data_IF_357662102868
#
_entry.id   IF_357662102868
#
_cell.length_a   1.000
_cell.length_b   1.000
_cell.length_c   1.000
_cell.angle_alpha   90.00
_cell.angle_beta   90.00
_cell.angle_gamma   90.00
#
_symmetry.space_group_name_H-M   'P 1'
#
loop_
_entity.id
_entity.type
_entity.pdbx_description
1 polymer ?
#
# COMPACT_ATOMS: atom_id res chain seq x y z
N UNK A 1 -18.70 34.53 -19.06
CA UNK A 1 -17.71 33.79 -18.10
C UNK A 1 -18.23 32.58 -17.52
N UNK A 2 -19.65 32.17 -16.78
CA UNK A 2 -20.25 31.09 -16.23
C UNK A 2 -20.47 29.90 -17.29
N UNK A 3 -20.38 30.28 -18.62
CA UNK A 3 -20.77 29.53 -19.75
C UNK A 3 -19.86 28.57 -20.03
N UNK A 4 -18.71 29.54 -20.48
CA UNK A 4 -17.41 28.57 -20.74
C UNK A 4 -16.80 27.40 -19.69
N UNK A 5 -16.76 28.63 -18.57
CA UNK A 5 -16.47 27.32 -17.05
C UNK A 5 -17.46 25.99 -16.74
N UNK A 6 -19.02 26.14 -17.21
CA UNK A 6 -19.59 24.80 -17.67
C UNK A 6 -18.98 23.86 -18.52
N UNK A 7 -18.69 24.54 -19.81
CA UNK A 7 -18.82 23.88 -20.94
C UNK A 7 -17.04 22.90 -20.77
N UNK A 8 -16.35 23.74 -19.73
CA UNK A 8 -14.85 23.39 -19.54
C UNK A 8 -15.08 22.21 -18.08
N UNK A 9 -15.76 22.15 -17.48
CA UNK A 9 -16.57 21.16 -16.88
C UNK A 9 -16.91 20.05 -17.27
N UNK A 10 -17.70 20.34 -18.52
CA UNK A 10 -18.28 19.08 -18.99
C UNK A 10 -17.23 18.48 -19.80
N UNK A 11 -16.23 18.87 -20.41
CA UNK A 11 -15.60 18.60 -21.59
C UNK A 11 -14.53 17.37 -20.48
N UNK A 12 -14.25 17.86 -19.53
CA UNK A 12 -13.20 17.34 -18.27
C UNK A 12 -13.86 16.38 -17.72
N UNK A 13 -15.63 16.41 -17.31
CA UNK A 13 -16.08 15.13 -17.00
C UNK A 13 -16.37 13.88 -18.14
N UNK A 14 -16.62 14.43 -19.11
CA UNK A 14 -16.23 12.95 -20.45
C UNK A 14 -15.18 12.49 -20.63
N UNK A 15 -13.76 13.26 -20.26
CA UNK A 15 -12.60 12.64 -20.33
C UNK A 15 -12.56 11.93 -19.34
N UNK A 16 -12.93 12.05 -18.36
CA UNK A 16 -12.70 11.67 -17.03
C UNK A 16 -13.42 9.77 -17.60
N UNK A 17 -14.59 10.40 -18.08
CA UNK A 17 -15.11 8.84 -17.88
C UNK A 17 -14.96 7.78 -19.24
N UNK A 18 -14.69 8.84 -20.21
CA UNK A 18 -13.91 7.94 -21.43
C UNK A 18 -11.96 7.64 -20.31
N UNK A 19 -11.72 7.72 -19.85
CA UNK A 19 -10.47 7.59 -19.31
C UNK A 19 -11.02 5.87 -18.10
N UNK A 20 -11.81 6.03 -17.93
CA UNK A 20 -12.78 5.14 -16.37
C UNK A 20 -13.07 3.99 -17.57
N UNK A 21 -13.85 4.37 -18.73
CA UNK A 21 -14.10 3.16 -19.77
C UNK A 21 -13.03 2.48 -20.14
N UNK A 22 -12.28 2.99 -20.17
CA UNK A 22 -11.01 2.50 -20.79
C UNK A 22 -9.66 1.35 -19.58
N UNK A 23 -9.52 1.74 -18.66
CA UNK A 23 -9.38 1.46 -17.73
C UNK A 23 -10.24 0.20 -16.91
N UNK A 24 -11.46 -0.03 -16.86
CA UNK A 24 -12.30 -0.98 -17.05
C UNK A 24 -12.18 -1.84 -17.83
N UNK A 25 -12.49 -1.33 -19.22
CA UNK A 25 -12.20 -2.22 -20.37
C UNK A 25 -10.58 -3.34 -20.83
N UNK A 26 -9.55 -2.31 -19.86
CA UNK A 26 -8.11 -2.83 -19.85
C UNK A 26 -8.49 -4.04 -18.41
N UNK A 27 -9.33 -4.19 -17.28
CA UNK A 27 -8.88 -4.74 -16.22
C UNK A 27 -8.45 -4.43 -15.26
N UNK A 28 -7.68 -3.32 -15.13
CA UNK A 28 -7.04 -2.32 -14.49
C UNK A 28 -7.48 -2.48 -12.99
N UNK A 29 -8.83 -2.55 -12.37
CA UNK A 29 -9.27 -2.59 -11.49
C UNK A 29 -9.25 -3.97 -11.19
N UNK A 30 -9.20 -4.95 -11.77
CA UNK A 30 -9.07 -6.78 -10.83
C UNK A 30 -7.68 -6.89 -10.13
N UNK A 31 -7.30 -7.33 -9.16
CA UNK A 31 -5.95 -7.85 -8.45
C UNK A 31 -5.69 -9.27 -8.73
N UNK A 32 -4.41 -9.12 -9.37
CA UNK A 32 -3.95 -10.17 -9.87
C UNK A 32 -3.56 -10.81 -8.17
N UNK A 33 -3.87 -11.78 -7.82
CA UNK A 33 -4.12 -12.35 -6.76
C UNK A 33 -2.98 -12.90 -6.46
N UNK A 34 -2.10 -13.77 -7.43
CA UNK A 34 -1.49 -14.61 -7.68
C UNK A 34 -0.01 -13.73 -7.12
N UNK A 35 0.04 -12.09 -8.10
CA UNK A 35 1.10 -11.34 -7.41
C UNK A 35 1.10 -11.15 -5.90
N UNK A 36 -0.02 -10.88 -5.45
CA UNK A 36 -0.51 -10.85 -3.93
C UNK A 36 -0.06 -11.78 -2.84
N UNK A 37 -0.20 -13.04 -3.46
CA UNK A 37 -0.22 -14.07 -2.78
C UNK A 37 1.58 -14.22 -2.53
N UNK A 38 2.21 -14.47 -3.97
CA UNK A 38 3.63 -14.19 -3.87
C UNK A 38 4.64 -13.10 -2.84
N UNK A 39 4.09 -11.99 -3.29
CA UNK A 39 4.34 -10.49 -2.43
C UNK A 39 3.90 -11.21 -0.89
N UNK A 40 3.19 -11.48 -0.11
CA UNK A 40 2.61 -12.19 1.01
C UNK A 40 4.06 -13.12 1.54
N UNK A 41 3.69 -13.82 0.95
CA UNK A 41 4.51 -15.54 1.22
C UNK A 41 6.52 -14.59 1.18
N UNK A 42 6.84 -13.80 0.06
CA UNK A 42 8.29 -13.55 0.18
C UNK A 42 8.21 -12.53 1.44
N UNK A 43 7.47 -11.81 1.41
CA UNK A 43 7.83 -10.98 3.14
C UNK A 43 7.68 -11.77 4.25
N UNK A 44 6.46 -12.43 4.06
CA UNK A 44 6.95 -13.82 5.37
C UNK A 44 8.56 -14.44 5.19
N UNK A 45 8.84 -14.86 4.20
CA UNK A 45 9.63 -15.81 4.18
C UNK A 45 11.56 -15.14 4.60
N UNK A 46 11.34 -13.53 3.93
CA UNK A 46 12.20 -12.32 4.38
C UNK A 46 12.25 -12.44 5.99
N UNK A 47 11.32 -12.31 6.47
CA UNK A 47 11.11 -12.17 8.00
C UNK A 47 11.64 -13.49 8.60
N UNK A 48 10.94 -14.66 8.16
CA UNK A 48 11.49 -15.72 8.56
C UNK A 48 13.26 -15.89 8.28
N UNK A 49 13.75 -15.63 7.27
CA UNK A 49 15.56 -15.59 6.73
C UNK A 49 16.28 -15.09 7.81
N UNK A 50 15.65 -13.45 8.21
CA UNK A 50 16.25 -12.48 9.38
C UNK A 50 15.84 -13.72 10.30
N UNK A 51 15.43 -14.41 10.95
CA UNK A 51 15.38 -14.65 12.40
C UNK A 51 16.35 -15.97 12.56
N UNK A 52 15.93 -16.61 11.70
CA UNK A 52 16.77 -17.79 11.09
C UNK A 52 18.40 -17.85 10.87
N UNK A 53 18.90 -16.94 10.37
CA UNK A 53 20.34 -16.39 10.26
C UNK A 53 21.33 -15.77 11.35
N UNK A 54 20.51 -14.98 12.22
CA UNK A 54 20.82 -14.54 13.26
C UNK A 54 20.85 -15.53 14.12
N UNK A 55 20.14 -16.65 14.71
CA UNK A 55 19.79 -17.08 15.42
C UNK A 55 20.76 -18.30 15.44
N UNK A 56 21.19 -18.93 13.92
CA UNK A 56 22.08 -20.16 13.56
C UNK A 56 23.86 -19.67 13.29
N UNK A 57 23.74 -18.12 12.97
CA UNK A 57 25.15 -17.41 12.72
C UNK A 57 25.68 -16.17 14.01
N UNK A 58 24.76 -16.52 14.60
CA UNK A 58 25.09 -15.25 15.29
C UNK A 58 25.02 -13.74 14.92
N UNK A 59 25.81 -12.98 16.15
CA UNK A 59 25.37 -11.27 14.97
C UNK A 59 27.06 -10.91 15.06
N UNK A 60 27.69 -11.84 13.84
CA UNK A 60 29.26 -11.32 13.70
C UNK A 60 28.62 -10.07 12.11
N UNK A 61 29.50 -9.68 11.89
CA UNK A 61 29.19 -8.06 10.73
C UNK A 61 28.50 -8.62 9.40
N UNK A 62 29.07 -10.10 9.12
CA UNK A 62 28.48 -10.63 7.65
C UNK A 62 26.83 -11.17 7.63
N UNK A 63 27.21 -11.73 9.35
CA UNK A 63 25.34 -12.37 8.71
C UNK A 63 24.39 -11.24 9.47
N UNK A 64 25.11 -10.39 9.91
CA UNK A 64 24.15 -8.67 10.21
C UNK A 64 23.93 -7.85 9.25
N UNK A 65 24.91 -7.56 8.43
CA UNK A 65 24.72 -7.46 7.09
C UNK A 65 23.49 -7.55 6.20
N UNK A 66 24.10 -8.98 5.86
CA UNK A 66 22.35 -9.75 4.96
C UNK A 66 21.57 -9.80 5.91
N UNK A 67 21.35 -9.87 7.24
CA UNK A 67 19.78 -9.39 7.58
C UNK A 67 19.39 -8.25 7.79
N UNK A 68 20.13 -7.26 7.32
CA UNK A 68 19.74 -5.92 7.31
C UNK A 68 19.26 -5.49 5.61
N UNK A 69 19.70 -6.41 4.81
CA UNK A 69 19.22 -6.11 4.02
C UNK A 69 18.10 -7.06 3.22
N UNK A 70 17.85 -8.38 3.71
CA UNK A 70 16.84 -8.77 4.01
C UNK A 70 15.80 -7.81 4.69
N UNK A 71 15.94 -7.27 5.50
CA UNK A 71 14.80 -7.03 6.58
C UNK A 71 14.20 -5.58 5.85
N UNK A 72 15.41 -4.90 5.27
CA UNK A 72 14.70 -3.33 4.41
C UNK A 72 13.77 -3.85 3.63
N UNK A 73 13.93 -5.00 2.51
CA UNK A 73 13.74 -5.45 1.32
C UNK A 73 12.07 -6.12 2.17
N UNK A 74 12.17 -6.77 3.06
CA UNK A 74 10.52 -6.85 3.19
C UNK A 74 10.09 -5.77 3.74
N UNK A 75 9.97 -5.44 4.77
CA UNK A 75 9.76 -3.60 5.30
C UNK A 75 9.26 -2.82 3.91
N UNK A 76 10.26 -2.76 2.74
CA UNK A 76 9.72 -1.65 1.94
C UNK A 76 8.46 -2.21 1.37
N UNK A 77 8.44 -3.66 0.88
CA UNK A 77 7.23 -4.43 0.62
C UNK A 77 6.00 -4.73 1.21
N UNK A 78 6.50 -4.75 2.42
CA UNK A 78 5.14 -4.73 3.42
C UNK A 78 4.31 -3.18 3.65
N UNK A 79 5.39 -2.01 3.24
CA UNK A 79 4.68 -1.07 3.37
C UNK A 79 3.93 -0.74 1.97
N UNK A 80 3.68 -1.11 0.81
CA UNK A 80 3.47 -1.43 -0.44
C UNK A 80 1.98 -1.99 -0.41
N UNK A 81 2.14 -3.45 0.12
CA UNK A 81 1.12 -4.20 0.51
C UNK A 81 -0.17 -3.90 1.34
N UNK A 82 0.50 -3.37 2.59
CA UNK A 82 -0.24 -3.23 3.51
C UNK A 82 -1.49 -1.48 3.03
N UNK A 83 -0.79 -0.97 2.09
CA UNK A 83 -1.57 0.44 1.56
C UNK A 83 -2.51 -0.21 0.76
N UNK A 84 -2.28 -1.14 -0.15
CA UNK A 84 -3.12 -1.55 -1.26
C UNK A 84 -4.06 -2.65 -0.25
N UNK A 85 -3.93 -3.02 0.82
CA UNK A 85 -4.81 -3.60 1.77
C UNK A 85 -5.32 -2.19 2.51
N UNK A 86 -5.05 -1.51 3.22
CA UNK A 86 -6.14 -0.01 3.58
C UNK A 86 -6.92 0.69 2.38
N UNK A 87 -6.28 0.51 0.87
CA UNK A 87 -7.82 0.90 0.20
C UNK A 87 -8.19 -0.24 -0.15
N UNK A 88 -8.44 -1.59 -0.01
CA UNK A 88 -9.67 -2.49 -0.14
C UNK A 88 -9.50 -2.99 -1.20
N UNK A 89 -8.27 -2.85 -1.79
CA UNK A 89 -7.67 -3.03 -3.69
C UNK A 89 -7.82 -4.72 -3.60
N UNK A 90 -7.30 -5.30 -2.86
CA UNK A 90 -6.79 -6.53 -3.01
C UNK A 90 -7.77 -7.93 -3.11
N UNK A 91 -8.92 -7.57 -2.14
CA UNK A 91 -10.12 -8.36 -1.54
C UNK A 91 -11.31 -7.72 -2.77
N UNK A 92 -12.01 -8.96 -2.58
CA UNK A 92 -13.71 -8.10 -3.14
C UNK A 92 -14.38 -7.95 -1.68
N UNK A 93 -14.04 -8.77 -0.42
CA UNK A 93 -14.90 -8.44 0.54
C UNK A 93 -14.15 -7.50 1.51
N UNK A 94 -14.65 -6.58 2.19
CA UNK A 94 -13.55 -5.07 2.44
C UNK A 94 -13.13 -5.84 3.86
N UNK A 95 -13.76 -7.24 4.70
CA UNK A 95 -13.52 -8.00 6.24
C UNK A 95 -11.62 -8.48 5.33
N UNK A 96 -11.62 -8.54 4.56
CA UNK A 96 -10.47 -9.99 4.20
C UNK A 96 -8.96 -8.88 4.14
N UNK A 97 -9.59 -7.63 3.44
CA UNK A 97 -8.70 -6.03 3.15
C UNK A 97 -7.83 -5.93 4.65
N UNK A 98 -8.90 -5.40 5.40
CA UNK A 98 -8.94 -5.09 6.80
C UNK A 98 -7.86 -6.11 7.67
N UNK A 99 -8.65 -7.50 7.65
CA UNK A 99 -7.84 -8.45 8.28
C UNK A 99 -6.10 -8.64 7.99
N UNK A 100 -5.95 -8.31 6.71
CA UNK A 100 -4.47 -8.36 6.40
C UNK A 100 -3.90 -7.40 5.98
N UNK A 101 -4.95 -6.02 6.16
CA UNK A 101 -3.78 -4.74 6.61
C UNK A 101 -3.72 -4.74 8.47
N UNK A 102 -4.68 -4.99 9.01
CA UNK A 102 -3.76 -4.85 10.77
C UNK A 102 -2.99 -6.01 10.87
N UNK A 103 -2.92 -7.46 10.20
CA UNK A 103 -1.81 -8.18 10.15
C UNK A 103 -0.39 -7.62 9.41
N UNK A 104 -0.40 -6.94 8.29
CA UNK A 104 0.95 -7.15 7.89
C UNK A 104 1.70 -5.34 8.55
N UNK A 105 0.72 -4.21 8.62
CA UNK A 105 0.85 -3.14 9.49
C UNK A 105 1.20 -3.55 10.63
N UNK A 106 0.01 -4.25 11.40
CA UNK A 106 0.14 -4.24 13.01
C UNK A 106 0.92 -5.45 13.27
N UNK A 107 0.69 -6.04 12.86
CA UNK A 107 1.99 -7.59 13.46
C UNK A 107 3.29 -7.18 12.89
N UNK A 108 3.84 -7.20 11.47
CA UNK A 108 4.87 -7.08 11.22
C UNK A 108 5.49 -5.81 11.14
N UNK A 109 4.88 -4.97 10.83
CA UNK A 109 5.58 -3.61 11.19
C UNK A 109 5.25 -2.87 12.52
N UNK A 110 4.54 -3.55 13.06
CA UNK A 110 4.18 -2.71 14.70
C UNK A 110 3.69 -1.41 14.70
N UNK A 111 2.72 -0.79 13.77
CA UNK A 111 1.94 0.38 13.62
C UNK A 111 0.59 -0.14 13.84
N UNK A 112 -0.42 1.06 14.03
CA UNK A 112 -1.78 0.79 13.89
C UNK A 112 -1.79 1.12 12.65
N UNK A 113 -2.92 0.03 12.40
CA UNK A 113 -3.99 0.21 10.69
C UNK A 113 -5.02 1.37 11.02
N UNK A 114 -5.85 1.35 11.99
CA UNK A 114 -6.64 2.29 12.05
C UNK A 114 -5.93 4.01 12.18
N UNK A 115 -4.77 4.19 12.76
CA UNK A 115 -3.95 5.36 12.63
C UNK A 115 -3.61 5.44 11.43
N UNK A 116 -3.08 4.52 10.49
CA UNK A 116 -2.73 4.94 9.60
C UNK A 116 -3.81 5.15 8.50
N UNK A 117 -5.15 4.35 8.79
CA UNK A 117 -5.79 4.81 7.26
C UNK A 117 -6.74 6.27 7.98
N UNK A 118 -6.34 6.71 9.11
CA UNK A 118 -6.79 8.02 9.42
C UNK A 118 -6.28 8.98 8.91
N UNK A 119 -4.79 8.84 8.95
CA UNK A 119 -3.56 9.92 8.25
C UNK A 119 -3.22 9.93 6.85
N UNK A 120 -4.45 8.61 6.35
CA UNK A 120 -3.78 8.25 4.97
C UNK A 120 -5.58 9.07 4.18
N UNK A 121 -6.70 8.97 4.80
CA UNK A 121 -7.73 9.45 4.47
C UNK A 121 -7.67 11.07 4.47
N UNK A 122 -6.98 11.51 5.41
CA UNK A 122 -6.86 12.94 5.68
C UNK A 122 -6.09 13.59 4.29
N UNK A 123 -4.72 12.91 3.95
CA UNK A 123 -3.37 13.20 2.62
C UNK A 123 -4.25 13.11 1.16
N UNK A 124 -5.48 12.04 1.05
CA UNK A 124 -6.12 11.93 0.40
C UNK A 124 -6.93 12.63 -0.08
N UNK A 125 -7.77 13.42 1.11
CA UNK A 125 -8.83 14.72 1.11
C UNK A 125 -8.38 16.31 0.43
N UNK A 126 -6.71 16.09 1.11
CA UNK A 126 -6.33 17.67 0.57
C UNK A 126 -4.78 17.16 0.10
N UNK A 127 -4.22 16.87 -0.67
CA UNK A 127 -2.91 16.13 -0.95
C UNK A 127 -2.24 17.65 -0.90
N UNK A 128 -0.81 17.77 -0.37
CA UNK A 128 0.28 18.84 -0.93
C UNK A 128 -0.48 20.32 -0.50
N UNK A 129 -1.61 20.06 0.49
CA UNK A 129 -1.96 21.12 1.09
C UNK A 129 -1.55 21.06 2.74
N UNK A 130 -1.08 22.32 2.65
CA UNK A 130 0.34 22.86 3.63
C UNK A 130 -0.96 22.98 5.21
N UNK A 131 -0.74 22.40 6.18
CA UNK A 131 -1.57 22.52 7.70
C UNK A 131 -3.04 21.73 7.29
N UNK A 132 -3.53 21.26 6.32
CA UNK A 132 -4.25 19.50 5.95
C UNK A 132 -4.06 18.37 5.78
N UNK A 133 -3.22 18.10 5.34
CA UNK A 133 -2.24 17.33 4.69
C UNK A 133 -1.34 16.57 5.82
N UNK A 134 -1.65 15.85 6.63
CA UNK A 134 -0.20 15.67 7.58
C UNK A 134 0.95 14.98 7.31
N UNK A 135 0.84 14.26 5.99
CA UNK A 135 2.73 14.12 5.17
C UNK A 135 3.08 15.67 4.98
N UNK A 136 2.39 16.76 5.35
CA UNK A 136 3.34 18.15 5.00
C UNK A 136 3.22 18.73 6.11
N UNK A 137 4.06 18.02 6.76
CA UNK A 137 4.40 18.87 8.35
C UNK A 137 5.13 19.92 8.19
#
# INVERSE_FOLDING_TARGET
NKKTTKDDDQALNDEIEQLRQKAIAKKLFQPNRFFFIITCLHILAFEFAVYYVLNRFGTSWLPYLITILFYIIAEAQCGWIQHDFGHLSVFNKPSWNHAFHHFFLGFIKGRSADWWNNMHFQHHSKPNIIDKDPDNV
#
